data_IF_474074965794
#
_entry.id   IF_474074965794
#
_cell.length_a   1.000
_cell.length_b   1.000
_cell.length_c   1.000
_cell.angle_alpha   90.00
_cell.angle_beta   90.00
_cell.angle_gamma   90.00
#
_symmetry.space_group_name_H-M   'P 1'
#
loop_
_entity.id
_entity.type
_entity.pdbx_description
1 polymer ?
#
# COMPACT_ATOMS: atom_id res chain seq x y z
N UNK A 1 -0.77 11.64 -0.54
CA UNK A 1 0.59 11.01 -0.87
C UNK A 1 1.67 10.56 -0.10
N UNK A 2 1.88 12.05 0.41
CA UNK A 2 3.58 11.46 1.13
C UNK A 2 3.18 9.94 2.52
N UNK A 3 2.04 9.53 2.87
CA UNK A 3 1.43 9.28 3.65
C UNK A 3 1.88 7.69 2.97
N UNK A 4 1.28 7.58 2.13
CA UNK A 4 2.07 6.15 1.26
C UNK A 4 3.23 6.14 1.00
N UNK A 5 4.00 7.25 0.40
CA UNK A 5 5.17 6.81 0.34
C UNK A 5 5.59 6.91 1.46
N UNK A 6 5.88 7.82 3.03
CA UNK A 6 6.00 6.79 3.55
C UNK A 6 5.90 5.55 4.04
N UNK A 7 4.97 4.91 3.87
CA UNK A 7 4.52 3.52 4.22
C UNK A 7 5.34 2.91 3.72
N UNK A 8 5.44 2.96 2.07
CA UNK A 8 6.08 2.15 1.16
C UNK A 8 7.48 1.75 1.13
N UNK A 9 7.90 3.49 1.94
CA UNK A 9 9.48 3.62 1.86
C UNK A 9 9.65 3.12 2.88
N UNK A 10 9.38 2.50 4.10
CA UNK A 10 9.72 2.42 5.31
C UNK A 10 10.25 0.78 5.04
N UNK A 11 8.77 0.34 4.83
CA UNK A 11 9.38 -1.10 3.76
C UNK A 11 10.27 -1.64 3.12
N UNK A 12 10.63 -0.78 2.08
CA UNK A 12 11.35 -1.13 0.56
C UNK A 12 12.82 -1.08 1.41
N UNK A 13 12.44 0.69 2.68
CA UNK A 13 14.25 0.41 3.64
C UNK A 13 14.49 -1.14 4.32
N UNK A 14 13.32 -1.45 4.79
CA UNK A 14 13.51 -2.55 5.25
C UNK A 14 14.10 -4.19 4.38
N UNK A 15 13.48 -4.07 4.08
CA UNK A 15 13.64 -4.88 2.40
C UNK A 15 15.27 -4.76 1.84
N UNK A 16 15.39 -3.24 1.26
CA UNK A 16 16.52 -3.26 0.57
C UNK A 16 17.74 -2.47 1.44
N UNK A 17 17.74 -1.54 1.87
CA UNK A 17 18.97 -1.47 3.16
C UNK A 17 19.35 -2.51 3.92
N UNK A 18 18.22 -3.01 5.00
CA UNK A 18 18.33 -3.52 6.33
C UNK A 18 18.80 -5.11 6.33
N UNK A 19 18.17 -6.01 5.11
CA UNK A 19 18.56 -6.88 4.46
C UNK A 19 19.52 -7.07 3.44
N UNK A 20 19.04 -6.34 2.12
CA UNK A 20 19.92 -6.93 0.71
C UNK A 20 21.27 -5.48 0.64
N UNK A 21 21.63 -4.66 1.77
CA UNK A 21 22.61 -4.18 2.07
C UNK A 21 22.75 -2.77 1.16
N UNK A 22 21.29 -2.71 0.11
CA UNK A 22 21.70 -1.98 -1.24
C UNK A 22 20.85 -0.61 -0.95
N UNK A 23 21.69 0.67 -1.04
CA UNK A 23 20.50 1.64 -1.11
C UNK A 23 20.27 2.25 -2.11
N UNK A 24 21.16 1.54 -3.39
CA UNK A 24 20.52 1.79 -5.07
C UNK A 24 19.72 0.86 -4.99
N UNK A 25 19.41 -0.13 -4.52
CA UNK A 25 17.81 -1.52 -4.58
C UNK A 25 17.43 -0.38 -3.83
N UNK A 26 17.12 0.05 -2.84
CA UNK A 26 16.48 1.14 -2.49
C UNK A 26 15.75 2.07 -3.06
N UNK A 27 17.25 2.81 -3.98
CA UNK A 27 16.37 4.20 -4.37
C UNK A 27 15.55 3.86 -5.46
N UNK A 28 15.71 2.70 -6.49
CA UNK A 28 15.38 2.33 -7.32
C UNK A 28 13.89 1.87 -7.57
N UNK A 29 13.64 1.03 -5.88
CA UNK A 29 12.12 0.67 -5.22
C UNK A 29 11.25 1.93 -5.07
N UNK A 30 11.94 2.53 -4.37
CA UNK A 30 11.17 4.40 -3.51
C UNK A 30 10.35 4.75 -5.03
N UNK A 31 11.31 4.91 -6.29
CA UNK A 31 11.33 5.59 -6.99
C UNK A 31 10.17 5.14 -8.02
N UNK A 32 10.36 3.68 -8.55
CA UNK A 32 9.75 2.80 -9.30
C UNK A 32 8.00 2.91 -8.79
N UNK A 33 8.23 2.17 -7.12
CA UNK A 33 7.21 1.94 -6.97
C UNK A 33 5.93 2.50 -5.44
N UNK A 34 7.05 3.82 -5.83
CA UNK A 34 6.21 4.95 -5.01
C UNK A 34 5.59 5.78 -5.42
N UNK A 35 6.87 7.01 -6.20
CA UNK A 35 7.21 7.96 -6.99
C UNK A 35 5.96 7.75 -7.81
N UNK A 36 6.52 6.87 -9.00
CA UNK A 36 5.41 6.51 -10.36
C UNK A 36 4.01 5.77 -10.04
N UNK A 37 3.94 4.89 -9.38
CA UNK A 37 2.92 4.08 -9.21
C UNK A 37 1.52 4.71 -8.30
N UNK A 38 2.19 5.92 -7.31
CA UNK A 38 1.32 6.72 -6.73
C UNK A 38 0.87 7.57 -7.14
N UNK A 39 1.51 8.22 -8.23
CA UNK A 39 1.05 9.66 -9.61
C UNK A 39 0.59 8.91 -9.88
N UNK A 40 0.49 7.69 -10.48
CA UNK A 40 -0.17 7.21 -11.41
C UNK A 40 -1.53 7.00 -10.70
N UNK A 41 -1.64 6.09 -10.14
CA UNK A 41 -2.72 6.01 -9.04
C UNK A 41 -3.43 6.82 -8.62
N UNK A 42 -2.88 8.30 -8.69
CA UNK A 42 -3.82 9.82 -8.58
C UNK A 42 -4.21 9.95 -9.08
N UNK A 43 -3.99 10.33 -10.68
CA UNK A 43 -4.27 10.65 -11.70
C UNK A 43 -5.53 9.71 -12.19
N UNK A 44 -5.09 8.54 -12.32
CA UNK A 44 -5.87 7.47 -12.45
C UNK A 44 -7.11 7.53 -11.87
N UNK A 45 -6.84 7.73 -10.56
CA UNK A 45 -8.14 8.46 -9.73
C UNK A 45 -9.06 9.55 -9.95
N UNK A 46 -8.39 10.58 -10.51
CA UNK A 46 -9.19 11.96 -11.18
C UNK A 46 -9.75 11.42 -12.31
N UNK A 47 -9.25 10.81 -13.23
CA UNK A 47 -10.04 10.21 -14.61
C UNK A 47 -10.88 9.29 -14.01
N UNK A 48 -10.56 8.33 -13.35
CA UNK A 48 -11.65 7.70 -13.00
C UNK A 48 -13.37 8.35 -11.93
N UNK A 49 -13.19 9.20 -11.52
CA UNK A 49 -14.12 9.87 -11.05
C UNK A 49 -15.04 11.00 -11.53
N UNK A 50 -14.27 11.54 -12.95
CA UNK A 50 -14.83 11.95 -14.12
C UNK A 50 -15.83 10.99 -14.94
N UNK A 51 -15.44 9.77 -15.25
CA UNK A 51 -16.14 8.90 -15.98
C UNK A 51 -17.54 8.79 -15.00
N UNK A 52 -16.90 8.14 -13.70
CA UNK A 52 -17.70 7.63 -12.68
C UNK A 52 -19.21 8.37 -11.88
N UNK A 53 -20.08 8.86 -11.68
CA UNK A 53 -20.76 9.61 -11.10
C UNK A 53 -21.47 8.83 -9.45
N UNK A 54 -21.39 7.58 -9.80
CA UNK A 54 -21.47 6.67 -8.72
C UNK A 54 -19.70 6.62 -8.19
N UNK A 55 -20.01 7.04 -6.65
CA UNK A 55 -18.73 6.97 -6.11
C UNK A 55 -18.47 5.62 -5.80
N UNK A 56 -19.37 4.87 -5.64
CA UNK A 56 -18.96 2.95 -5.14
C UNK A 56 -18.56 2.73 -6.38
N UNK A 57 -18.63 3.02 -7.62
CA UNK A 57 -18.33 2.14 -8.74
C UNK A 57 -16.76 2.66 -8.98
N UNK A 58 -16.87 4.15 -8.68
CA UNK A 58 -15.29 4.60 -9.25
C UNK A 58 -14.13 4.25 -7.93
N UNK A 59 -14.41 3.79 -6.83
CA UNK A 59 -13.69 3.14 -6.08
C UNK A 59 -13.55 1.82 -6.24
N UNK A 60 -14.18 0.98 -6.61
CA UNK A 60 -14.02 -0.51 -7.16
C UNK A 60 -13.10 -0.31 -7.93
N UNK A 61 -13.53 0.29 -9.35
CA UNK A 61 -13.07 0.60 -10.39
C UNK A 61 -11.09 1.26 -10.20
N UNK A 62 -10.81 2.31 -9.28
CA UNK A 62 -9.91 2.05 -9.32
C UNK A 62 -9.02 1.43 -8.55
N UNK A 63 -9.50 0.42 -7.57
CA UNK A 63 -9.17 -0.95 -7.17
C UNK A 63 -8.71 -1.76 -8.12
N UNK A 64 -9.11 -1.88 -9.00
CA UNK A 64 -9.22 -2.95 -10.40
C UNK A 64 -7.82 -2.37 -10.59
N UNK A 65 -8.28 -1.32 -11.53
CA UNK A 65 -7.24 -1.02 -12.63
C UNK A 65 -5.93 -0.65 -11.67
N UNK A 66 -5.77 0.13 -11.25
CA UNK A 66 -4.58 -0.20 -10.08
C UNK A 66 -4.07 -1.42 -9.51
N UNK A 67 -4.79 -1.95 -9.04
CA UNK A 67 -4.35 -3.24 -8.58
C UNK A 67 -3.71 -4.35 -9.58
N UNK A 68 -4.37 -4.70 -10.84
CA UNK A 68 -3.87 -4.83 -12.36
C UNK A 68 -2.69 -4.03 -12.92
N UNK A 69 -2.50 -2.71 -12.55
CA UNK A 69 -1.49 -2.43 -13.19
C UNK A 69 -0.24 -2.70 -12.53
N UNK A 70 -0.23 -2.13 -11.02
CA UNK A 70 0.95 -2.72 -10.22
C UNK A 70 1.10 -4.06 -10.57
N UNK A 71 0.30 -4.85 -10.45
CA UNK A 71 0.63 -6.46 -10.73
C UNK A 71 0.86 -6.86 -12.22
N UNK A 72 1.22 -6.26 -13.00
CA UNK A 72 1.16 -6.11 -14.21
C UNK A 72 2.66 -5.51 -14.57
N UNK A 73 2.59 -3.96 -14.13
CA UNK A 73 4.26 -3.42 -14.28
C UNK A 73 5.07 -3.54 -13.44
N UNK A 74 5.03 -3.81 -12.14
CA UNK A 74 5.64 -3.62 -10.89
C UNK A 74 5.92 -5.52 -11.12
N UNK A 75 5.20 -6.02 -10.59
CA UNK A 75 5.76 -7.72 -9.89
C UNK A 75 5.89 -8.21 -11.03
N UNK A 76 5.26 -8.27 -12.34
CA UNK A 76 5.58 -9.10 -13.42
C UNK A 76 6.80 -8.56 -14.11
N UNK A 77 6.67 -7.59 -14.85
CA UNK A 77 7.56 -6.60 -15.50
C UNK A 77 8.93 -6.36 -14.31
N UNK A 78 9.12 -5.53 -13.53
CA UNK A 78 10.55 -5.18 -13.00
C UNK A 78 10.63 -6.09 -11.84
N UNK A 79 9.85 -7.01 -11.28
CA UNK A 79 10.05 -7.90 -9.99
C UNK A 79 10.49 -9.07 -10.50
N UNK A 80 9.39 -9.73 -11.80
CA UNK A 80 9.39 -11.18 -12.22
C UNK A 80 8.49 -11.98 -11.63
N UNK A 81 7.62 -11.55 -10.35
CA UNK A 81 6.65 -12.26 -9.72
C UNK A 81 5.70 -12.95 -10.94
N UNK A 82 5.95 -13.83 -12.19
CA UNK A 82 4.70 -13.95 -13.49
C UNK A 82 4.05 -15.39 -12.84
N UNK A 83 2.91 -15.39 -13.39
CA UNK A 83 2.24 -16.43 -13.24
C UNK A 83 3.16 -18.06 -12.94
N UNK A 84 3.09 -18.65 -12.93
CA UNK A 84 4.25 -20.02 -12.70
C UNK A 84 5.28 -20.08 -11.78
N UNK A 85 5.50 -18.65 -11.54
CA UNK A 85 6.87 -18.41 -10.40
C UNK A 85 6.42 -19.31 -8.95
N UNK A 86 6.30 -20.43 -8.31
CA UNK A 86 5.97 -21.16 -7.13
C UNK A 86 6.06 -19.79 -5.95
N UNK A 87 7.03 -18.90 -5.91
CA UNK A 87 6.35 -18.56 -4.24
C UNK A 87 5.83 -16.87 -4.90
N UNK A 88 5.03 -16.85 -5.83
CA UNK A 88 4.66 -15.62 -6.16
C UNK A 88 2.64 -15.51 -6.50
N UNK A 89 2.42 -15.80 -4.91
CA UNK A 89 0.78 -14.89 -5.19
C UNK A 89 0.41 -14.21 -5.47
N UNK A 90 -0.37 -14.38 -6.92
CA UNK A 90 -1.03 -13.36 -7.68
C UNK A 90 -2.11 -12.64 -7.04
N UNK A 91 -2.72 -13.12 -6.31
CA UNK A 91 -4.10 -12.42 -5.26
C UNK A 91 -3.48 -11.57 -4.85
N UNK A 92 -2.29 -12.03 -3.68
CA UNK A 92 -1.95 -11.07 -2.57
C UNK A 92 -1.31 -10.29 -3.07
N UNK A 93 -0.60 -9.95 -4.48
CA UNK A 93 0.14 -9.49 -4.82
C UNK A 93 -0.78 -8.24 -5.88
N UNK A 94 -1.84 -8.59 -6.49
CA UNK A 94 -3.12 -7.74 -6.94
C UNK A 94 -3.57 -6.92 -5.60
N UNK A 95 -4.12 -7.54 -4.41
CA UNK A 95 -4.60 -7.22 -3.59
C UNK A 95 -3.39 -6.14 -2.91
N UNK A 96 -2.74 -6.19 -2.87
CA UNK A 96 -1.39 -4.87 -2.37
C UNK A 96 -1.45 -3.52 -3.38
N UNK A 97 -1.43 -3.96 -4.15
CA UNK A 97 -1.36 -2.63 -5.28
C UNK A 97 -2.05 -1.87 -5.30
N UNK A 98 -3.65 -2.92 -5.58
CA UNK A 98 -5.16 -2.26 -4.92
C UNK A 98 -5.35 -1.37 -3.90
N UNK A 99 -5.02 -2.34 -2.76
CA UNK A 99 -4.69 -1.81 -1.63
C UNK A 99 -4.33 -0.06 -1.59
N UNK A 100 -2.77 -0.41 -1.81
CA UNK A 100 -2.03 0.98 -1.86
C UNK A 100 -2.47 2.19 -2.42
N UNK A 101 -3.00 1.68 -3.69
CA UNK A 101 -4.22 2.71 -4.27
C UNK A 101 -4.93 3.80 -4.21
N UNK A 102 -5.96 2.70 -3.15
CA UNK A 102 -7.26 2.97 -2.94
C UNK A 102 -6.90 3.45 -1.32
N UNK A 103 -5.62 3.15 -0.58
CA UNK A 103 -5.05 3.89 0.65
C UNK A 103 -5.16 5.29 0.39
N UNK A 104 -4.05 5.73 -0.96
CA UNK A 104 -3.70 6.60 -0.82
C UNK A 104 -5.10 7.64 -1.63
N UNK A 105 -6.18 7.29 -2.28
CA UNK A 105 -7.18 7.61 -2.61
C UNK A 105 -7.96 8.16 -1.52
N UNK A 106 -8.37 7.44 -0.23
CA UNK A 106 -8.73 7.48 1.43
C UNK A 106 -8.07 8.30 1.73
N UNK A 107 -7.18 8.80 1.74
CA UNK A 107 -6.40 9.73 2.44
C UNK A 107 -6.72 11.34 1.78
N UNK A 108 -6.72 11.05 0.68
CA UNK A 108 -7.00 12.39 -0.28
C UNK A 108 -8.60 12.96 -0.18
N UNK A 109 -9.73 11.99 -0.03
CA UNK A 109 -10.89 12.18 0.05
C UNK A 109 -11.45 13.30 1.26
N UNK A 110 -11.86 14.57 0.52
CA UNK A 110 -12.19 15.79 1.65
C UNK A 110 -13.22 15.64 2.42
N UNK A 111 -14.52 14.38 2.36
CA UNK A 111 -15.41 14.08 2.88
C UNK A 111 -15.21 13.81 4.90
N UNK A 112 -16.39 14.91 5.29
CA UNK A 112 -16.73 15.09 6.33
C UNK A 112 -16.81 13.43 7.57
N UNK A 113 -17.63 12.39 6.30
CA UNK A 113 -18.05 11.35 6.81
C UNK A 113 -16.54 10.09 7.04
N UNK A 114 -15.50 10.55 6.61
CA UNK A 114 -14.62 9.37 5.84
C UNK A 114 -13.08 9.97 7.26
N UNK A 115 -13.84 11.15 7.66
CA UNK A 115 -12.28 11.95 8.52
C UNK A 115 -12.27 10.61 10.01
N UNK A 116 -12.77 9.78 10.36
CA UNK A 116 -13.12 8.81 11.40
C UNK A 116 -12.02 8.14 10.85
N UNK A 117 -12.43 7.45 9.29
CA UNK A 117 -11.75 6.34 9.17
C UNK A 117 -10.70 6.29 9.04
N UNK A 118 -10.11 7.87 8.40
CA UNK A 118 -8.68 7.99 7.77
C UNK A 118 -8.00 8.56 9.35
N UNK A 119 -8.10 8.84 10.19
CA UNK A 119 -7.50 9.04 11.82
C UNK A 119 -7.44 7.56 12.27
N UNK A 120 -8.37 6.71 12.45
CA UNK A 120 -8.29 5.24 12.73
C UNK A 120 -6.75 4.30 12.27
N UNK A 121 -6.97 4.77 10.71
CA UNK A 121 -6.12 4.07 9.77
C UNK A 121 -4.60 4.75 9.96
N UNK A 122 -4.75 5.97 10.12
CA UNK A 122 -3.63 6.91 10.48
C UNK A 122 -2.74 6.28 11.12
N UNK A 123 -2.87 6.54 12.68
CA UNK A 123 -2.89 6.10 13.97
C UNK A 123 -2.51 4.73 13.68
N UNK A 124 -3.58 3.64 13.55
CA UNK A 124 -3.28 2.43 13.41
C UNK A 124 -1.35 2.03 12.16
N UNK A 125 -1.39 2.91 11.51
CA UNK A 125 -0.33 2.63 10.67
C UNK A 125 0.89 3.34 11.03
N UNK A 126 1.18 4.52 11.71
CA UNK A 126 1.86 5.07 12.58
C UNK A 126 2.33 4.35 13.81
N UNK A 127 1.29 3.43 14.44
CA UNK A 127 1.69 2.98 15.83
C UNK A 127 2.57 1.28 15.07
N UNK A 128 1.73 0.98 14.33
CA UNK A 128 2.19 -0.99 13.27
C UNK A 128 3.71 -0.39 13.14
N UNK A 129 4.02 0.83 11.68
CA UNK A 129 5.33 0.82 11.39
C UNK A 129 6.13 1.15 12.39
N UNK A 130 5.79 1.82 13.10
CA UNK A 130 6.21 3.05 13.83
C UNK A 130 7.24 1.41 15.19
N UNK A 131 6.24 0.49 15.60
CA UNK A 131 6.44 -0.54 16.50
C UNK A 131 7.99 -1.77 16.00
N UNK A 132 6.61 -2.07 14.29
CA UNK A 132 7.63 -2.81 13.71
C UNK A 132 9.25 -2.33 13.10
N UNK A 133 9.41 -1.30 12.99
CA UNK A 133 10.71 -0.36 12.79
C UNK A 133 11.62 -0.59 14.13
N UNK A 134 11.05 -0.30 15.62
CA UNK A 134 11.48 -0.23 16.75
C UNK A 134 11.83 -2.23 17.18
N UNK A 135 11.47 -2.47 16.98
CA UNK A 135 11.57 -4.32 16.90
C UNK A 135 12.64 -4.76 15.89
N UNK A 136 12.30 -4.37 14.56
CA UNK A 136 13.55 -4.15 13.74
C UNK A 136 14.89 -4.52 13.81
N UNK A 137 14.65 -2.63 14.31
CA UNK A 137 16.39 -2.30 14.30
C UNK A 137 16.84 -2.95 16.02
N UNK A 138 15.90 -2.94 17.46
CA UNK A 138 16.49 -3.57 18.42
C UNK A 138 16.93 -4.92 18.00
N UNK A 139 16.30 -5.73 17.26
CA UNK A 139 16.55 -7.04 17.24
C UNK A 139 17.86 -6.99 15.75
N UNK A 140 17.89 -6.10 15.05
CA UNK A 140 19.13 -5.99 14.32
C UNK A 140 20.74 -6.17 14.73
N UNK A 141 20.33 -5.59 15.97
CA UNK A 141 21.72 -6.17 16.83
C UNK A 141 21.68 -7.02 17.26
N UNK A 142 20.74 -7.68 17.81
CA UNK A 142 20.66 -9.55 17.94
C UNK A 142 21.00 -10.04 17.46
N UNK A 143 20.34 -10.18 16.12
CA UNK A 143 20.03 -11.73 14.98
C UNK A 143 19.66 -10.66 14.04
N UNK A 144 20.04 -10.56 12.81
CA UNK A 144 19.71 -9.74 11.49
C UNK A 144 18.63 -10.58 10.98
N UNK A 145 18.40 -12.29 11.25
CA UNK A 145 17.29 -12.56 10.64
C UNK A 145 15.88 -13.19 11.25
N UNK A 146 16.08 -12.34 12.71
CA UNK A 146 14.76 -12.62 13.67
C UNK A 146 14.13 -10.66 13.45
N UNK A 147 15.05 -9.80 13.18
CA UNK A 147 14.54 -9.00 12.58
C UNK A 147 14.21 -8.64 11.39
N UNK A 148 14.57 -9.05 10.35
CA UNK A 148 14.27 -9.72 9.49
C UNK A 148 12.37 -10.33 9.33
N UNK A 149 12.71 -11.36 10.11
CA UNK A 149 11.51 -11.87 10.24
C UNK A 149 9.84 -10.94 10.49
N UNK A 150 10.54 -10.00 12.01
CA UNK A 150 9.85 -9.53 12.50
C UNK A 150 9.27 -8.61 11.18
N UNK A 151 10.18 -7.58 10.67
CA UNK A 151 9.73 -6.66 9.65
C UNK A 151 9.07 -6.74 8.99
N UNK A 152 9.26 -8.12 8.12
CA UNK A 152 9.14 -8.89 6.86
C UNK A 152 7.40 -9.68 7.39
N UNK A 153 7.30 -9.75 8.11
CA UNK A 153 6.05 -10.37 8.91
C UNK A 153 5.03 -8.91 9.15
N UNK A 154 5.84 -8.34 9.50
CA UNK A 154 4.83 -6.97 9.69
C UNK A 154 4.21 -5.91 8.24
N UNK A 155 5.14 -6.16 7.72
CA UNK A 155 5.05 -5.45 6.27
C UNK A 155 4.00 -6.25 5.20
N UNK A 156 4.36 -7.35 5.50
CA UNK A 156 3.22 -8.61 4.79
C UNK A 156 1.62 -7.63 5.44
N UNK A 157 1.43 -7.94 6.85
CA UNK A 157 0.35 -7.75 7.54
C UNK A 157 -0.31 -6.39 7.63
N UNK A 158 1.23 -4.96 6.51
CA UNK A 158 0.31 -4.07 7.27
C UNK A 158 -0.82 -3.98 5.45
N UNK A 159 -0.43 -4.61 4.41
CA UNK A 159 -1.48 -4.88 3.17
C UNK A 159 -3.03 -5.59 3.82
N UNK A 160 -3.24 -6.65 4.31
CA UNK A 160 -4.36 -6.86 4.98
C UNK A 160 -5.45 -5.57 5.59
N UNK A 161 -4.55 -5.23 6.65
CA UNK A 161 -4.87 -4.06 7.48
C UNK A 161 -5.30 -2.84 6.92
N UNK A 162 -4.56 -2.44 5.42
CA UNK A 162 -4.72 -1.21 4.42
C UNK A 162 -6.43 -1.89 3.38
N UNK A 163 -6.69 -3.12 3.38
CA UNK A 163 -7.67 -3.73 2.74
C UNK A 163 -8.95 -3.74 3.53
N UNK A 164 -8.60 -3.92 4.73
CA UNK A 164 -9.62 -3.95 6.43
C UNK A 164 -10.13 -2.08 5.85
N UNK A 165 -8.89 -1.10 6.18
CA UNK A 165 -9.28 -0.26 6.07
C UNK A 165 -9.82 0.83 4.84
N UNK A 166 -9.39 0.15 3.69
CA UNK A 166 -10.71 0.32 2.65
C UNK A 166 -12.13 -0.35 2.44
N UNK A 167 -12.35 -1.72 3.17
CA UNK A 167 -14.09 -1.87 3.10
C UNK A 167 -14.64 -1.00 3.92
N UNK A 168 -14.38 -0.62 5.42
CA UNK A 168 -14.63 0.46 6.08
C UNK A 168 -14.80 1.71 6.05
N UNK A 169 -14.12 2.36 4.83
CA UNK A 169 -13.78 3.47 4.15
C UNK A 169 -15.46 3.09 2.74
N UNK A 170 -15.29 2.25 2.14
CA UNK A 170 -16.08 2.12 1.57
C UNK A 170 -17.43 2.00 1.76
N UNK A 171 -17.74 1.21 3.22
CA UNK A 171 -19.38 1.04 3.48
C UNK A 171 -19.69 2.31 4.09
N UNK A 172 -18.87 3.23 4.88
CA UNK A 172 -18.86 4.60 5.29
C UNK A 172 -19.49 5.74 4.19
N UNK A 173 -18.62 5.66 2.96
CA UNK A 173 -18.88 6.14 2.24
C UNK A 173 -20.16 6.19 1.51
N UNK A 174 -20.19 4.51 1.29
CA UNK A 174 -21.70 4.07 0.62
C UNK A 174 -23.15 4.62 1.72
N UNK A 175 -22.95 4.63 2.67
CA UNK A 175 -24.15 5.47 3.79
C UNK A 175 -24.17 6.74 3.97
N UNK A 176 -23.13 7.50 3.44
CA UNK A 176 -23.13 9.14 3.11
C UNK A 176 -23.99 9.41 1.71
N UNK A 177 -23.54 8.63 0.86
CA UNK A 177 -24.45 8.98 -0.38
C UNK A 177 -25.93 8.66 -0.16
N UNK A 178 -26.35 8.29 0.56
CA UNK A 178 -28.27 7.39 0.25
C UNK A 178 -28.63 8.76 0.88
N UNK A 179 -28.07 9.77 1.64
CA UNK A 179 -28.50 10.67 2.90
C UNK A 179 -28.49 12.27 1.93
#
# INVERSE_FOLDING_TARGET
MLFGILYVGIQEFWVSVLWKGSLISFALAVVITEVLYLTFAFFVGKWIDAIFSKIRIADLVAYVVCGLVGLITIEWIFVGNRPGETEANQFVMFTTWGGAALFARMMTDSSANVVKVKLYALRFFLLFTGLATLLGLIFAVINSQLSFAITYVAAILGYPIMNVFFIWYFFIKARGSEA
#
